data_IF_168176990782
#
_entry.id   IF_168176990782
#
_cell.length_a   1.000
_cell.length_b   1.000
_cell.length_c   1.000
_cell.angle_alpha   90.00
_cell.angle_beta   90.00
_cell.angle_gamma   90.00
#
_symmetry.space_group_name_H-M   'P 1'
#
loop_
_entity.id
_entity.type
_entity.pdbx_description
1 polymer ?
#
# COMPACT_ATOMS: atom_id res chain seq x y z
N UNK A 1 -36.58 9.35 34.87
CA UNK A 1 -37.67 8.61 34.56
C UNK A 1 -37.40 7.17 36.41
N UNK A 2 -36.21 7.26 36.86
CA UNK A 2 -36.19 6.74 38.42
C UNK A 2 -37.09 7.74 39.54
N UNK A 3 -37.35 8.54 39.20
CA UNK A 3 -38.63 9.38 40.21
C UNK A 3 -39.74 8.58 39.52
N UNK A 4 -40.04 8.22 37.91
CA UNK A 4 -41.37 8.07 37.51
C UNK A 4 -41.76 6.66 38.03
N UNK A 5 -40.46 5.95 37.60
CA UNK A 5 -40.54 4.48 38.00
C UNK A 5 -41.17 4.14 39.62
N UNK A 6 -40.82 5.03 40.83
CA UNK A 6 -40.93 4.59 42.21
C UNK A 6 -41.86 5.12 42.53
N UNK A 7 -43.06 6.29 41.96
CA UNK A 7 -44.04 6.70 42.19
C UNK A 7 -45.17 5.36 41.74
N UNK A 8 -44.95 5.08 40.83
CA UNK A 8 -45.36 3.99 40.11
C UNK A 8 -45.54 2.79 40.82
N UNK A 9 -43.99 2.46 41.58
CA UNK A 9 -44.21 1.32 42.42
C UNK A 9 -44.88 1.59 43.70
N UNK A 10 -44.55 3.19 44.01
CA UNK A 10 -45.24 3.22 45.29
C UNK A 10 -46.92 3.67 45.17
N UNK A 11 -47.50 3.78 43.79
CA UNK A 11 -48.65 3.45 44.06
C UNK A 11 -49.32 1.75 43.80
N UNK A 12 -48.48 1.09 43.63
CA UNK A 12 -49.06 -0.46 43.63
C UNK A 12 -48.90 -0.81 45.15
N UNK A 13 -47.76 -0.21 45.95
CA UNK A 13 -48.22 -0.78 47.35
C UNK A 13 -48.53 -0.14 48.04
N UNK A 14 -48.99 1.15 47.39
CA UNK A 14 -50.60 1.76 48.17
C UNK A 14 -51.59 0.83 47.91
N UNK A 15 -51.90 -0.11 46.83
CA UNK A 15 -53.02 -0.52 46.60
C UNK A 15 -54.06 0.06 45.72
N UNK A 16 -53.20 1.45 45.42
CA UNK A 16 -54.47 2.35 44.56
C UNK A 16 -55.13 1.28 43.74
N UNK A 17 -56.65 1.51 43.09
CA UNK A 17 -57.07 1.40 42.15
C UNK A 17 -56.39 1.31 40.68
N UNK A 18 -55.66 0.48 39.93
CA UNK A 18 -55.10 0.09 38.51
C UNK A 18 -53.57 0.43 38.45
N UNK A 19 -53.56 0.60 39.97
CA UNK A 19 -51.92 0.55 40.31
C UNK A 19 -50.73 0.24 39.19
N UNK A 20 -51.15 -1.56 39.26
CA UNK A 20 -50.36 -2.30 38.45
C UNK A 20 -50.76 -2.41 37.45
N UNK A 21 -51.88 -2.24 36.85
CA UNK A 21 -51.45 -2.27 35.32
C UNK A 21 -50.65 -0.85 34.33
N UNK A 22 -51.26 0.42 35.29
CA UNK A 22 -50.15 1.30 34.76
C UNK A 22 -48.65 1.30 34.78
N UNK A 23 -48.28 0.38 36.12
CA UNK A 23 -46.96 0.17 36.31
C UNK A 23 -46.38 -1.30 35.33
N UNK A 24 -47.23 -1.98 35.05
CA UNK A 24 -46.90 -3.04 33.48
C UNK A 24 -47.28 -2.00 32.53
N UNK A 25 -47.81 -1.12 32.14
CA UNK A 25 -48.28 -0.06 31.05
C UNK A 25 -46.21 0.61 30.45
N UNK A 26 -46.19 1.23 31.72
CA UNK A 26 -44.79 1.92 31.88
C UNK A 26 -43.44 1.00 31.68
N UNK A 27 -43.76 -0.60 32.07
CA UNK A 27 -42.72 -1.08 31.93
C UNK A 27 -42.27 -1.91 30.35
N UNK A 28 -43.56 -2.13 29.65
CA UNK A 28 -43.75 -2.17 28.59
C UNK A 28 -43.66 -1.15 27.21
N UNK A 29 -43.60 -0.11 27.67
CA UNK A 29 -43.44 1.19 26.87
C UNK A 29 -41.79 1.39 27.15
N UNK A 30 -41.56 1.27 28.38
CA UNK A 30 -39.72 1.29 28.38
C UNK A 30 -38.93 0.24 27.70
N UNK A 31 -39.72 -0.88 27.60
CA UNK A 31 -38.94 -2.01 27.03
C UNK A 31 -39.36 -1.73 25.44
N UNK A 32 -40.37 -1.26 24.95
CA UNK A 32 -40.41 -1.14 23.32
C UNK A 32 -39.30 0.26 23.25
N UNK A 33 -39.20 1.11 24.14
CA UNK A 33 -38.56 2.34 23.97
C UNK A 33 -37.04 1.96 23.83
N UNK A 34 -36.28 0.67 24.76
CA UNK A 34 -35.39 0.49 24.67
C UNK A 34 -34.93 -0.21 23.55
N UNK A 35 -35.63 -1.28 23.21
CA UNK A 35 -35.74 -2.38 21.97
C UNK A 35 -35.60 -1.52 20.50
N UNK A 36 -36.45 0.04 20.54
CA UNK A 36 -36.32 0.83 19.55
C UNK A 36 -34.96 1.47 19.68
N UNK A 37 -34.00 2.16 20.61
CA UNK A 37 -33.00 2.88 20.75
C UNK A 37 -31.85 1.30 20.36
N UNK A 38 -31.87 0.40 20.60
CA UNK A 38 -30.93 -0.88 20.47
C UNK A 38 -30.87 -0.98 18.93
N UNK A 39 -32.24 -1.17 18.56
CA UNK A 39 -32.51 -1.12 16.96
C UNK A 39 -31.91 -0.34 15.98
N UNK A 40 -31.87 1.32 16.79
CA UNK A 40 -31.60 2.46 15.62
C UNK A 40 -30.41 2.27 15.78
N UNK A 41 -29.43 1.74 17.43
CA UNK A 41 -27.82 1.87 17.56
C UNK A 41 -27.43 1.07 16.56
N UNK A 42 -28.34 -0.27 16.50
CA UNK A 42 -27.47 -1.13 15.36
C UNK A 42 -27.42 -0.90 13.59
N UNK A 43 -28.61 -0.50 13.50
CA UNK A 43 -28.90 0.53 12.42
C UNK A 43 -27.65 1.04 11.94
N UNK A 44 -27.27 2.39 13.11
CA UNK A 44 -26.00 3.39 12.89
C UNK A 44 -25.16 3.02 12.69
N UNK A 45 -24.78 2.03 13.53
CA UNK A 45 -23.11 1.27 13.84
C UNK A 45 -22.96 0.23 12.08
N UNK A 46 -24.05 -0.51 11.75
CA UNK A 46 -24.12 -1.21 10.58
C UNK A 46 -23.97 0.09 9.53
N UNK A 47 -24.82 1.03 9.25
CA UNK A 47 -24.00 2.07 8.45
C UNK A 47 -22.68 2.57 8.17
N UNK A 48 -22.74 2.89 9.43
CA UNK A 48 -21.08 3.50 9.47
C UNK A 48 -19.69 2.35 9.59
N UNK A 49 -20.22 1.13 9.72
CA UNK A 49 -19.25 -0.08 9.56
C UNK A 49 -19.37 -0.47 7.56
N UNK A 50 -20.41 0.09 7.19
CA UNK A 50 -20.30 -0.02 5.41
C UNK A 50 -20.14 0.97 5.18
N UNK A 51 -20.21 2.22 5.53
CA UNK A 51 -19.98 3.54 4.70
C UNK A 51 -17.77 4.20 5.28
N UNK A 52 -17.94 3.88 6.23
CA UNK A 52 -16.74 4.42 6.67
C UNK A 52 -15.20 3.81 5.92
N UNK A 53 -15.31 2.40 5.51
CA UNK A 53 -14.23 1.89 4.91
C UNK A 53 -14.79 2.05 3.61
N UNK A 54 -15.52 2.54 2.73
CA UNK A 54 -15.44 3.10 1.03
C UNK A 54 -15.44 4.17 1.04
N UNK A 55 -15.34 5.03 2.43
CA UNK A 55 -15.40 6.61 2.19
C UNK A 55 -13.71 6.62 2.69
N UNK A 56 -13.38 5.84 3.59
CA UNK A 56 -11.53 6.15 3.95
C UNK A 56 -10.79 5.21 2.29
N UNK A 57 -11.24 4.29 1.82
CA UNK A 57 -10.84 3.73 0.38
C UNK A 57 -10.88 4.74 -0.77
N UNK A 58 -11.50 5.45 -0.79
CA UNK A 58 -11.79 6.58 -1.65
C UNK A 58 -11.12 7.63 -1.37
N UNK A 59 -10.89 8.56 -0.13
CA UNK A 59 -9.81 9.72 0.19
C UNK A 59 -8.46 8.70 0.08
N UNK A 60 -7.75 7.13 0.25
CA UNK A 60 -6.84 6.85 -0.29
C UNK A 60 -6.34 6.72 -1.69
N UNK A 61 -7.96 6.62 -2.68
CA UNK A 61 -7.45 6.44 -3.88
C UNK A 61 -6.75 8.12 -4.64
N UNK A 62 -7.60 9.03 -4.15
CA UNK A 62 -7.83 10.00 -4.18
C UNK A 62 -6.40 10.86 -4.30
N UNK A 63 -5.82 10.86 -3.03
CA UNK A 63 -4.41 10.93 -2.37
C UNK A 63 -3.78 10.35 -3.19
N UNK A 64 -3.61 9.13 -3.56
CA UNK A 64 -2.44 8.29 -4.15
C UNK A 64 -2.71 8.77 -6.09
N UNK A 65 -3.69 9.21 -6.59
CA UNK A 65 -3.91 9.65 -8.15
C UNK A 65 -2.94 11.25 -7.77
N UNK A 66 -3.30 12.26 -6.86
CA UNK A 66 -2.72 13.27 -6.49
C UNK A 66 -0.87 13.44 -6.22
N UNK A 67 -0.78 12.47 -5.41
CA UNK A 67 0.82 12.22 -5.37
C UNK A 67 1.22 11.51 -7.07
N UNK A 68 1.06 10.96 -7.23
CA UNK A 68 1.26 10.06 -8.90
C UNK A 68 1.13 11.35 -9.73
N UNK A 69 0.30 12.27 -9.71
CA UNK A 69 -0.07 13.87 -10.42
C UNK A 69 1.06 14.46 -10.74
N UNK A 70 1.78 14.47 -8.93
CA UNK A 70 2.43 15.43 -8.24
C UNK A 70 4.19 15.00 -8.91
N UNK A 71 4.56 13.62 -9.36
CA UNK A 71 5.53 13.20 -9.94
C UNK A 71 5.58 12.88 -11.24
N UNK A 72 4.59 12.82 -12.00
CA UNK A 72 4.28 12.81 -13.37
C UNK A 72 4.74 14.40 -13.85
N UNK A 73 4.21 15.97 -13.36
CA UNK A 73 4.41 17.08 -12.85
C UNK A 73 5.93 17.63 -13.35
N UNK A 74 6.59 16.42 -12.49
CA UNK A 74 7.75 16.44 -12.01
C UNK A 74 8.96 15.75 -13.40
N UNK A 75 8.05 14.78 -13.98
CA UNK A 75 9.02 14.70 -15.23
C UNK A 75 9.45 12.90 -15.23
N UNK A 76 8.55 12.29 -13.84
CA UNK A 76 8.75 11.00 -13.91
C UNK A 76 8.28 10.18 -14.45
N UNK A 77 8.66 9.06 -15.05
CA UNK A 77 7.66 7.79 -15.35
C UNK A 77 6.23 7.42 -14.60
N UNK A 78 5.62 7.05 -15.50
CA UNK A 78 4.23 6.45 -14.82
C UNK A 78 4.35 5.43 -14.15
N UNK A 79 5.22 4.39 -14.51
CA UNK A 79 5.10 3.19 -13.77
C UNK A 79 6.02 3.20 -12.44
N UNK A 80 7.09 4.28 -12.52
CA UNK A 80 7.93 4.79 -11.75
C UNK A 80 6.91 5.46 -10.15
N UNK A 81 6.39 6.19 -10.68
CA UNK A 81 5.65 6.59 -9.61
C UNK A 81 4.60 5.93 -9.44
N UNK A 82 3.74 4.82 -9.60
CA UNK A 82 3.48 3.64 -9.23
C UNK A 82 4.00 3.06 -8.28
N UNK A 83 5.25 2.78 -7.90
CA UNK A 83 6.31 2.25 -6.56
C UNK A 83 5.73 2.94 -5.45
N UNK A 84 4.94 3.99 -5.39
CA UNK A 84 4.81 4.62 -3.69
C UNK A 84 3.42 3.82 -3.39
N UNK A 85 2.77 2.94 -4.59
CA UNK A 85 1.20 2.58 -4.30
C UNK A 85 1.49 2.36 -2.61
N UNK A 86 2.80 1.30 -2.39
CA UNK A 86 2.44 0.64 -0.98
C UNK A 86 2.78 1.24 0.27
N UNK A 87 3.31 2.58 -0.02
CA UNK A 87 3.85 3.34 1.10
C UNK A 87 2.74 3.61 2.21
N UNK A 88 3.29 4.53 3.06
CA UNK A 88 2.57 4.70 4.42
C UNK A 88 2.04 6.23 3.56
N UNK A 89 2.71 6.89 3.27
CA UNK A 89 1.85 8.64 2.95
C UNK A 89 0.47 8.41 2.03
N UNK A 90 0.90 7.11 0.99
CA UNK A 90 -0.40 7.07 -0.03
C UNK A 90 -1.53 5.93 0.83
N UNK A 91 -1.17 6.02 1.83
CA UNK A 91 -2.29 5.21 2.41
C UNK A 91 -3.05 6.56 3.44
N UNK A 92 -2.56 7.42 3.68
CA UNK A 92 -3.69 8.25 4.42
C UNK A 92 -4.84 8.83 3.62
N UNK A 93 -5.94 8.93 4.61
CA UNK A 93 -7.17 9.16 4.32
C UNK A 93 -7.09 10.43 4.20
N UNK A 94 -6.42 11.48 3.13
CA UNK A 94 -6.48 13.07 4.16
C UNK A 94 -5.99 13.97 2.33
N UNK A 95 -5.75 14.94 1.63
CA UNK A 95 -5.58 15.33 0.74
C UNK A 95 -4.42 15.94 0.84
N UNK A 96 -3.41 15.90 0.18
CA UNK A 96 -1.95 16.34 0.31
C UNK A 96 -2.23 17.93 -0.55
N UNK A 97 -1.55 18.46 0.76
CA UNK A 97 -1.75 20.15 0.62
C UNK A 97 0.00 20.25 0.46
N UNK A 98 0.21 21.88 0.19
CA UNK A 98 1.71 22.00 -0.01
C UNK A 98 2.39 21.74 0.67
N UNK A 99 2.70 22.25 2.01
CA UNK A 99 3.19 21.70 2.83
C UNK A 99 3.81 20.37 3.35
N UNK A 100 2.30 19.30 3.05
CA UNK A 100 2.49 17.90 3.12
C UNK A 100 3.51 17.37 1.96
N UNK A 101 3.15 17.70 1.04
CA UNK A 101 3.74 17.31 -0.46
C UNK A 101 5.34 17.79 -0.09
N UNK A 102 5.45 18.78 0.44
CA UNK A 102 7.66 19.23 0.49
C UNK A 102 7.58 18.60 2.11
N UNK A 103 7.24 18.02 2.99
CA UNK A 103 7.74 17.11 3.59
C UNK A 103 7.70 15.98 3.59
N UNK A 104 6.57 15.06 2.17
CA UNK A 104 6.96 14.10 2.10
C UNK A 104 7.47 13.29 0.84
N UNK A 105 7.98 14.10 0.27
CA UNK A 105 8.43 14.40 -1.64
C UNK A 105 10.01 13.47 -0.82
N UNK A 106 10.90 13.93 -0.47
CA UNK A 106 12.12 13.51 -0.24
C UNK A 106 12.05 11.77 -0.47
N UNK A 107 11.02 11.33 0.54
CA UNK A 107 11.10 9.80 1.21
C UNK A 107 10.14 9.06 0.07
N UNK A 108 8.83 9.74 -0.18
CA UNK A 108 8.72 9.10 -1.70
C UNK A 108 10.04 8.81 -3.14
N UNK A 109 10.31 9.94 -2.81
CA UNK A 109 11.34 9.86 -4.13
C UNK A 109 12.75 8.82 -3.87
N UNK A 110 12.88 9.02 -2.61
CA UNK A 110 14.01 7.37 -2.48
C UNK A 110 13.50 6.32 -2.62
N UNK A 111 11.96 6.15 -2.75
CA UNK A 111 11.41 4.59 -2.84
C UNK A 111 11.26 4.43 -4.01
N UNK A 112 10.74 5.71 -5.38
CA UNK A 112 10.45 5.45 -6.53
C UNK A 112 12.15 5.14 -7.23
N UNK A 113 13.26 5.57 -6.69
CA UNK A 113 14.74 5.72 -6.62
C UNK A 113 14.80 4.05 -6.60
N UNK A 114 15.17 3.43 -5.68
CA UNK A 114 14.55 2.21 -5.41
C UNK A 114 13.72 0.71 -5.63
N UNK A 115 13.03 1.94 -6.49
CA UNK A 115 12.38 0.38 -7.21
C UNK A 115 12.42 0.57 -8.62
N UNK A 116 13.30 2.01 -9.43
CA UNK A 116 13.71 1.98 -10.42
C UNK A 116 15.33 1.22 -10.48
N UNK A 117 15.97 1.22 -9.07
CA UNK A 117 17.30 0.57 -9.41
C UNK A 117 16.45 -1.26 -9.17
N UNK A 118 15.58 -1.55 -8.71
CA UNK A 118 15.07 -2.90 -8.18
C UNK A 118 14.46 -3.35 -9.66
N UNK A 119 14.21 -2.96 -10.59
CA UNK A 119 13.42 -3.43 -12.03
C UNK A 119 14.19 -3.81 -12.96
N UNK A 120 15.24 -3.26 -13.18
CA UNK A 120 16.40 -3.95 -14.03
C UNK A 120 16.60 -5.24 -13.71
N UNK A 121 16.61 -5.38 -11.92
CA UNK A 121 17.35 -6.81 -11.58
C UNK A 121 16.08 -7.97 -11.88
N UNK A 122 14.93 -7.47 -11.96
CA UNK A 122 13.76 -8.57 -11.82
C UNK A 122 13.14 -8.50 -12.78
N UNK A 123 12.77 -7.39 -14.51
CA UNK A 123 12.46 -7.44 -15.45
C UNK A 123 13.51 -7.80 -16.20
N UNK A 124 14.64 -7.12 -16.11
CA UNK A 124 15.76 -7.49 -17.28
C UNK A 124 16.80 -8.40 -16.55
N UNK A 125 17.02 -8.64 -15.60
CA UNK A 125 18.47 -9.56 -14.96
C UNK A 125 18.38 -10.49 -15.62
N UNK A 126 17.51 -11.64 -16.11
CA UNK A 126 17.61 -12.77 -16.62
C UNK A 126 17.68 -12.57 -18.21
N UNK A 127 16.65 -11.92 -18.36
CA UNK A 127 16.65 -11.86 -19.76
C UNK A 127 17.79 -10.86 -20.65
N UNK A 128 18.35 -10.14 -20.38
CA UNK A 128 19.49 -9.72 -20.70
C UNK A 128 20.68 -10.09 -20.82
N UNK A 129 21.06 -10.81 -18.96
CA UNK A 129 21.73 -12.06 -19.23
C UNK A 129 21.52 -13.15 -19.80
N UNK A 130 20.75 -13.37 -20.40
CA UNK A 130 20.41 -14.74 -21.13
C UNK A 130 21.00 -13.63 -22.66
N UNK A 131 20.53 -12.75 -23.12
CA UNK A 131 20.58 -12.39 -24.06
C UNK A 131 22.09 -12.17 -24.48
N UNK A 132 22.84 -12.04 -23.33
CA UNK A 132 24.38 -11.52 -23.46
C UNK A 132 25.19 -12.71 -23.70
N UNK A 133 24.95 -14.31 -22.81
CA UNK A 133 25.16 -14.95 -23.06
C UNK A 133 25.01 -15.71 -24.12
N UNK A 134 23.87 -15.26 -25.09
CA UNK A 134 23.48 -15.68 -26.59
C UNK A 134 24.69 -15.19 -27.42
N UNK A 135 24.92 -13.92 -27.03
CA UNK A 135 26.09 -13.10 -28.05
C UNK A 135 27.49 -13.43 -27.90
N UNK A 136 27.47 -13.95 -26.68
CA UNK A 136 29.44 -14.69 -26.30
C UNK A 136 29.30 -16.14 -27.17
N UNK A 137 28.23 -16.22 -26.46
CA UNK A 137 28.33 -17.72 -27.39
C UNK A 137 28.18 -17.93 -28.89
N UNK A 138 27.33 -17.22 -29.28
CA UNK A 138 27.36 -17.42 -30.74
C UNK A 138 28.96 -16.51 -31.69
N UNK A 139 29.60 -15.47 -30.54
CA UNK A 139 30.77 -15.08 -31.00
C UNK A 139 31.63 -16.08 -31.39
N UNK A 140 31.80 -16.81 -29.89
CA UNK A 140 32.63 -17.98 -29.68
C UNK A 140 32.59 -19.08 -30.90
N UNK A 141 30.95 -19.87 -30.95
CA UNK A 141 30.77 -20.71 -32.04
C UNK A 141 31.44 -20.48 -33.39
N UNK A 142 31.19 -18.62 -33.59
CA UNK A 142 31.92 -18.21 -34.64
C UNK A 142 33.48 -18.50 -35.21
N UNK A 143 33.77 -17.99 -33.60
CA UNK A 143 35.69 -18.07 -33.78
C UNK A 143 35.81 -19.67 -33.45
N UNK A 144 34.67 -20.81 -33.42
CA UNK A 144 35.23 -22.14 -33.16
C UNK A 144 35.47 -22.36 -34.66
N UNK A 145 34.43 -21.79 -35.09
CA UNK A 145 34.57 -22.48 -37.14
C UNK A 145 35.37 -21.65 -37.82
N UNK A 146 36.18 -20.87 -37.55
CA UNK A 146 37.47 -20.92 -37.99
C UNK A 146 39.11 -21.65 -37.52
N UNK A 147 38.58 -22.29 -36.62
CA UNK A 147 39.52 -23.44 -36.58
C UNK A 147 39.90 -24.67 -36.89
N UNK A 148 40.58 -25.32 -36.87
CA UNK A 148 40.78 -26.83 -37.49
C UNK A 148 40.18 -28.11 -35.90
N UNK A 149 39.71 -29.05 -36.36
CA UNK A 149 38.62 -29.62 -35.23
C UNK A 149 39.56 -30.13 -33.94
N UNK A 150 40.97 -30.54 -34.52
CA UNK A 150 41.96 -30.95 -33.55
C UNK A 150 42.51 -29.49 -32.46
N UNK A 151 41.69 -28.43 -32.75
CA UNK A 151 42.21 -27.29 -31.93
C UNK A 151 41.62 -26.60 -31.10
N UNK A 152 40.22 -27.57 -31.25
CA UNK A 152 39.01 -27.29 -30.22
C UNK A 152 39.43 -28.21 -29.34
N UNK A 153 40.10 -29.26 -28.88
CA UNK A 153 40.12 -29.80 -27.69
C UNK A 153 41.00 -28.79 -26.71
N UNK A 154 41.65 -28.08 -27.40
CA UNK A 154 42.16 -26.76 -26.64
C UNK A 154 41.43 -25.15 -26.20
N UNK A 155 40.36 -25.36 -27.00
CA UNK A 155 39.55 -24.34 -26.49
C UNK A 155 38.93 -24.29 -25.04
N UNK A 156 38.58 -23.18 -24.07
CA UNK A 156 38.09 -23.39 -23.09
C UNK A 156 36.17 -23.72 -22.79
N UNK A 157 35.97 -24.10 -22.05
CA UNK A 157 34.27 -24.30 -21.98
C UNK A 157 33.44 -22.99 -22.07
N UNK A 158 32.75 -22.81 -23.14
CA UNK A 158 31.65 -21.28 -23.27
C UNK A 158 31.29 -20.91 -22.20
N UNK A 159 31.10 -21.61 -21.04
CA UNK A 159 30.74 -21.00 -19.74
C UNK A 159 31.49 -20.47 -18.92
N UNK A 160 32.87 -20.76 -19.14
CA UNK A 160 33.67 -19.56 -18.62
C UNK A 160 33.88 -17.91 -18.35
N UNK A 161 33.78 -17.79 -20.23
CA UNK A 161 33.74 -16.43 -20.05
C UNK A 161 32.26 -15.76 -19.77
N UNK A 162 31.50 -16.46 -19.51
CA UNK A 162 29.86 -15.89 -18.75
C UNK A 162 30.16 -15.68 -17.37
N UNK A 163 30.91 -15.81 -16.79
CA UNK A 163 31.89 -15.31 -15.28
C UNK A 163 32.32 -13.86 -15.27
N UNK A 164 31.05 -13.00 -15.82
CA UNK A 164 31.43 -11.46 -15.48
C UNK A 164 31.34 -11.32 -13.98
N UNK A 165 31.94 -11.05 -13.22
CA UNK A 165 31.79 -10.40 -11.84
C UNK A 165 30.61 -9.75 -11.58
N UNK A 166 29.37 -10.28 -10.94
CA UNK A 166 28.72 -9.59 -10.66
C UNK A 166 28.83 -8.22 -10.15
N UNK A 167 28.68 -7.18 -10.47
CA UNK A 167 28.93 -5.79 -10.06
C UNK A 167 28.62 -6.30 -8.56
N UNK A 168 29.07 -5.89 -7.72
CA UNK A 168 28.19 -5.90 -6.19
C UNK A 168 27.86 -4.80 -6.25
N UNK A 169 26.92 -4.42 -5.71
CA UNK A 169 25.86 -3.26 -5.53
C UNK A 169 26.86 -1.95 -4.56
N UNK A 170 27.53 -2.34 -3.94
CA UNK A 170 28.55 -2.01 -2.95
C UNK A 170 29.79 -1.13 -4.03
N UNK A 171 29.73 -1.40 -5.05
CA UNK A 171 30.80 -0.45 -5.89
C UNK A 171 30.07 0.48 -6.69
N UNK A 172 28.98 0.71 -6.64
CA UNK A 172 28.70 1.88 -7.46
C UNK A 172 27.87 3.04 -6.57
N UNK A 173 27.42 2.91 -5.36
CA UNK A 173 27.54 4.13 -4.45
C UNK A 173 28.84 4.77 -4.23
N UNK A 174 29.84 4.69 -4.74
CA UNK A 174 31.26 5.74 -5.21
C UNK A 174 31.42 6.85 -5.99
N UNK A 175 30.09 6.18 -7.34
CA UNK A 175 30.46 7.26 -8.26
C UNK A 175 28.99 8.18 -8.14
N UNK A 176 29.10 9.53 -7.44
CA UNK A 176 27.97 10.63 -7.54
C UNK A 176 27.53 10.85 -6.11
N UNK A 177 28.56 11.57 -5.43
CA UNK A 177 28.72 12.69 -4.63
C UNK A 177 29.07 13.76 -5.77
N UNK A 178 28.74 14.65 -5.97
CA UNK A 178 28.71 15.67 -6.91
C UNK A 178 29.11 17.03 -5.44
N UNK A 179 30.41 17.34 -5.34
CA UNK A 179 30.88 18.36 -4.82
C UNK A 179 30.49 19.66 -4.77
N UNK A 180 29.05 19.81 -4.17
CA UNK A 180 28.73 21.37 -4.44
C UNK A 180 29.71 22.47 -2.86
N UNK A 181 30.68 22.66 -3.75
CA UNK A 181 31.11 24.00 -2.80
C UNK A 181 30.63 25.12 -3.70
N UNK A 182 30.45 25.88 -2.47
CA UNK A 182 30.15 27.27 -3.29
C UNK A 182 28.92 27.83 -2.24
#
# INVERSE_FOLDING_TARGET
MKRAYEKLRKNVRLQKPGGETVLQEFKDERFKYVEAVTKNKHASEKECNEWLPKQLSYLRSERFDQLVECFIKLGYDVQDAHAIQASKESKLARKVTEREWKAIMPTLRTLIEMERYRRPCNECGATIIQRRKAIVKNAYDNYQRTLRAMEWTHLPPPQMHTRYPSISPSHLLRIERPAYAG
#
